data_IF_036784077657
#
_entry.id   IF_036784077657
#
_cell.length_a   1.000
_cell.length_b   1.000
_cell.length_c   1.000
_cell.angle_alpha   90.00
_cell.angle_beta   90.00
_cell.angle_gamma   90.00
#
_symmetry.space_group_name_H-M   'P 1'
#
loop_
_entity.id
_entity.type
_entity.pdbx_description
1 polymer ?
#
# COMPACT_ATOMS: atom_id res chain seq x y z
N UNK A 1 20.07 -10.46 -13.09
CA UNK A 1 18.30 -10.74 -12.84
C UNK A 1 17.65 -9.36 -12.29
N UNK A 2 18.11 -8.51 -13.11
CA UNK A 2 17.58 -7.08 -12.44
C UNK A 2 16.31 -7.03 -12.75
N UNK A 3 15.78 -7.02 -13.51
CA UNK A 3 14.13 -6.70 -14.38
C UNK A 3 13.62 -5.76 -13.37
N UNK A 4 13.20 -6.83 -12.41
CA UNK A 4 12.21 -5.57 -11.16
C UNK A 4 12.56 -4.57 -10.29
N UNK A 5 14.35 -4.63 -10.08
CA UNK A 5 15.16 -3.94 -9.29
C UNK A 5 15.04 -2.68 -9.47
N UNK A 6 15.29 -2.11 -10.87
CA UNK A 6 15.30 -0.41 -11.32
C UNK A 6 13.96 0.01 -11.41
N UNK A 7 13.01 -0.67 -11.80
CA UNK A 7 11.70 -0.44 -11.74
C UNK A 7 11.18 -0.31 -10.16
N UNK A 8 11.47 -0.96 -9.55
CA UNK A 8 10.77 -0.86 -8.02
C UNK A 8 11.46 0.21 -7.32
N UNK A 9 12.96 0.78 -7.45
CA UNK A 9 14.23 1.38 -6.79
C UNK A 9 13.22 2.49 -7.40
N UNK A 10 13.38 2.65 -8.41
CA UNK A 10 12.67 4.46 -8.88
C UNK A 10 11.24 4.93 -7.87
N UNK A 11 10.34 3.60 -8.39
CA UNK A 11 9.03 4.01 -8.02
C UNK A 11 9.00 4.25 -6.30
N UNK A 12 10.10 3.42 -5.45
CA UNK A 12 10.24 3.86 -4.55
C UNK A 12 10.87 5.26 -3.56
N UNK A 13 11.86 5.52 -4.54
CA UNK A 13 12.30 6.84 -4.30
C UNK A 13 10.77 7.77 -4.75
N UNK A 14 10.44 7.64 -5.58
CA UNK A 14 9.05 9.02 -6.13
C UNK A 14 7.91 8.76 -5.20
N UNK A 15 7.87 7.34 -4.44
CA UNK A 15 6.61 7.38 -3.33
C UNK A 15 7.42 8.12 -1.78
N UNK A 16 8.84 7.97 -1.77
CA UNK A 16 9.45 8.63 -0.50
C UNK A 16 9.16 10.06 -0.30
N UNK A 17 9.59 10.49 -1.71
CA UNK A 17 9.31 11.89 -2.13
C UNK A 17 8.22 12.87 -2.22
N UNK A 18 7.44 11.80 -2.88
CA UNK A 18 5.57 12.63 -2.96
C UNK A 18 5.06 12.99 -1.74
N UNK A 19 5.19 11.32 -0.59
CA UNK A 19 4.67 11.35 0.57
C UNK A 19 5.78 12.24 1.85
N UNK A 20 6.64 12.70 1.57
CA UNK A 20 7.92 13.40 2.70
C UNK A 20 8.36 12.80 3.21
N UNK A 21 8.47 10.93 2.84
CA UNK A 21 8.82 10.66 3.98
C UNK A 21 10.66 10.33 3.53
N UNK A 22 10.97 10.72 4.86
CA UNK A 22 12.62 10.16 4.97
C UNK A 22 12.56 8.75 4.78
N UNK A 23 14.31 8.49 4.98
CA UNK A 23 14.53 6.65 4.84
C UNK A 23 14.50 6.67 6.01
N UNK A 24 14.64 7.16 6.92
CA UNK A 24 15.16 6.90 8.65
C UNK A 24 13.20 6.35 8.61
N UNK A 25 12.41 6.83 8.12
CA UNK A 25 10.44 6.71 8.86
C UNK A 25 10.18 5.52 7.93
N UNK A 26 10.86 4.83 6.95
CA UNK A 26 10.73 3.28 6.17
C UNK A 26 11.87 2.88 6.91
N UNK A 27 12.88 3.22 7.11
CA UNK A 27 13.08 2.06 8.15
C UNK A 27 12.63 1.24 9.55
N UNK A 28 12.18 2.13 10.20
CA UNK A 28 11.15 2.71 10.99
C UNK A 28 10.17 1.18 10.87
N UNK A 29 9.20 1.75 10.17
CA UNK A 29 8.34 1.19 9.42
C UNK A 29 8.70 -0.46 9.64
N UNK A 30 9.70 -0.42 8.92
CA UNK A 30 10.48 -2.25 8.47
C UNK A 30 10.83 -2.94 9.37
N UNK A 31 10.77 -1.61 10.49
CA UNK A 31 11.43 -2.67 11.45
C UNK A 31 10.15 -2.99 12.57
N UNK A 32 9.53 -1.96 12.74
CA UNK A 32 8.21 -2.39 13.20
C UNK A 32 7.46 -3.64 12.57
N UNK A 33 7.56 -3.87 11.45
CA UNK A 33 7.54 -5.34 10.77
C UNK A 33 8.05 -6.56 11.90
N UNK A 34 9.20 -6.18 11.93
CA UNK A 34 10.45 -7.09 12.69
C UNK A 34 11.29 -7.56 11.39
N UNK A 35 11.48 -6.73 10.14
CA UNK A 35 13.03 -6.58 9.62
C UNK A 35 13.55 -5.99 10.11
N UNK A 36 15.10 -6.24 10.03
CA UNK A 36 16.49 -5.41 10.34
C UNK A 36 16.75 -3.88 9.25
N UNK A 37 15.70 -3.48 9.11
CA UNK A 37 16.04 -2.04 8.06
C UNK A 37 16.54 -1.26 9.05
N UNK A 38 17.59 -0.73 8.37
CA UNK A 38 18.19 0.17 8.57
C UNK A 38 18.54 1.68 7.52
N UNK A 39 18.85 2.67 8.14
CA UNK A 39 18.53 4.00 6.78
C UNK A 39 19.78 3.72 5.75
N UNK A 40 20.59 3.00 5.69
CA UNK A 40 21.54 2.06 4.80
C UNK A 40 20.72 1.49 3.94
N UNK A 41 20.00 0.64 4.58
CA UNK A 41 19.20 -0.50 3.87
C UNK A 41 18.26 -0.13 2.83
N UNK A 42 17.33 1.07 3.80
CA UNK A 42 16.84 1.77 2.91
C UNK A 42 17.41 2.32 1.25
N UNK A 43 18.57 3.03 1.51
CA UNK A 43 19.21 3.93 0.50
C UNK A 43 19.96 2.53 -0.65
N UNK A 44 20.27 1.95 -0.46
CA UNK A 44 20.84 0.45 -1.52
C UNK A 44 19.40 0.44 -2.17
N UNK A 45 17.79 0.08 -1.36
CA UNK A 45 16.99 -0.08 -2.22
C UNK A 45 16.70 0.98 -2.85
N UNK A 46 16.61 1.81 -2.66
CA UNK A 46 15.76 3.22 -3.56
C UNK A 46 17.03 3.32 -4.22
N UNK A 47 18.56 3.16 -4.22
CA UNK A 47 19.36 3.37 -5.26
C UNK A 47 19.50 2.28 -6.21
N UNK A 48 18.89 1.08 -6.06
CA UNK A 48 18.91 -0.02 -6.65
C UNK A 48 20.11 -1.08 -6.84
N UNK A 49 20.81 -0.86 -5.56
CA UNK A 49 22.45 -1.73 -5.11
C UNK A 49 21.83 -2.57 -4.20
N UNK A 50 20.60 -2.83 -3.58
CA UNK A 50 19.91 -3.81 -2.39
C UNK A 50 19.33 -4.59 -3.42
N UNK A 51 19.45 -5.68 -3.61
CA UNK A 51 18.19 -7.04 -4.13
C UNK A 51 17.54 -6.84 -3.20
N UNK A 52 16.05 -7.16 -3.08
CA UNK A 52 15.15 -7.61 -2.24
C UNK A 52 14.69 -8.57 -2.57
N UNK A 53 14.14 -9.72 -1.25
CA UNK A 53 13.48 -10.96 -1.36
C UNK A 53 12.30 -10.21 -1.62
N UNK A 54 11.57 -11.44 -1.59
CA UNK A 54 9.60 -11.70 -1.53
C UNK A 54 8.98 -10.83 -0.38
N UNK A 55 9.60 -11.61 0.61
CA UNK A 55 9.00 -11.27 1.83
C UNK A 55 9.39 -9.32 2.79
N UNK A 56 10.58 -9.11 2.10
CA UNK A 56 11.10 -7.54 2.08
C UNK A 56 9.95 -6.68 1.25
N UNK A 57 9.65 -6.94 0.18
CA UNK A 57 8.67 -6.95 -0.92
C UNK A 57 7.11 -6.80 -0.50
N UNK A 58 6.59 -7.67 0.41
CA UNK A 58 5.37 -7.60 0.65
C UNK A 58 5.63 -6.88 2.06
N UNK A 59 6.62 -6.92 2.88
CA UNK A 59 7.00 -5.62 3.74
C UNK A 59 6.41 -4.47 3.48
N UNK A 60 7.34 -3.95 2.09
CA UNK A 60 6.97 -2.58 1.66
C UNK A 60 5.46 -2.11 1.33
N UNK A 61 4.93 -3.32 1.05
CA UNK A 61 3.59 -2.90 0.58
C UNK A 61 3.00 -2.83 1.72
N UNK A 62 2.97 -3.76 3.01
CA UNK A 62 2.19 -3.33 4.17
C UNK A 62 2.76 -2.14 4.76
N UNK A 63 3.94 -1.93 4.80
CA UNK A 63 4.26 -0.39 5.38
C UNK A 63 4.03 0.57 5.18
N UNK A 64 4.04 0.70 3.51
CA UNK A 64 3.21 1.70 3.05
C UNK A 64 1.91 1.63 2.30
N UNK A 65 1.75 0.47 3.13
CA UNK A 65 -0.14 0.51 2.92
C UNK A 65 -0.27 0.50 1.33
N UNK A 66 0.62 -0.03 0.43
CA UNK A 66 0.07 0.00 -1.01
C UNK A 66 -0.21 -1.56 -1.44
N UNK A 67 -0.63 -1.91 -2.55
CA UNK A 67 -0.71 -2.59 -3.49
C UNK A 67 0.59 -3.01 -4.13
N UNK A 68 0.62 -4.32 -4.33
CA UNK A 68 2.14 -4.33 -4.89
C UNK A 68 2.04 -4.32 -6.29
N UNK A 69 0.84 -4.19 -6.86
CA UNK A 69 0.77 -3.47 -8.85
C UNK A 69 0.91 -1.62 -8.33
N UNK A 70 0.37 -0.97 -7.29
CA UNK A 70 0.67 0.74 -7.02
C UNK A 70 2.14 0.35 -6.50
N UNK A 71 2.99 -0.22 -5.96
CA UNK A 71 4.29 -0.04 -5.36
C UNK A 71 5.34 -0.67 -6.52
N UNK A 72 5.08 -1.41 -7.54
CA UNK A 72 5.65 -1.48 -8.80
C UNK A 72 5.33 -0.54 -10.08
N UNK A 73 4.25 0.56 -10.09
CA UNK A 73 3.74 1.39 -10.80
C UNK A 73 2.42 1.03 -11.45
N UNK A 74 1.74 0.30 -11.61
CA UNK A 74 0.69 -0.45 -12.02
C UNK A 74 0.43 -1.89 -12.73
N UNK A 75 -1.26 -2.50 -12.49
CA UNK A 75 -0.76 -3.84 -13.06
C UNK A 75 -0.30 -3.98 -14.50
N UNK A 76 -0.20 -3.03 -15.04
CA UNK A 76 0.60 -3.19 -16.21
C UNK A 76 2.05 -2.44 -16.71
N UNK A 77 2.50 -2.56 -15.45
CA UNK A 77 3.64 -2.54 -15.72
C UNK A 77 4.53 -3.51 -16.19
N UNK A 78 5.71 -3.61 -17.02
CA UNK A 78 6.17 -4.65 -18.19
C UNK A 78 7.71 -4.84 -17.13
N UNK A 79 7.57 -6.06 -17.20
CA UNK A 79 8.39 -6.84 -16.39
C UNK A 79 9.68 -7.34 -16.92
N UNK A 80 10.58 -7.01 -17.41
CA UNK A 80 11.70 -7.64 -17.77
C UNK A 80 12.30 -8.91 -17.07
N UNK A 81 12.13 -10.10 -18.19
CA UNK A 81 12.25 -11.36 -17.69
C UNK A 81 13.88 -11.56 -18.83
N UNK A 82 14.61 -12.96 -18.51
CA UNK A 82 15.50 -13.18 -19.60
C UNK A 82 15.80 -13.12 -21.08
N UNK A 83 14.54 -13.90 -21.34
CA UNK A 83 13.90 -13.74 -23.04
C UNK A 83 12.94 -12.74 -22.98
N UNK A 84 12.42 -11.68 -22.74
CA UNK A 84 11.48 -10.86 -22.94
C UNK A 84 10.75 -10.28 -22.26
N UNK A 85 9.72 -9.15 -22.02
CA UNK A 85 8.80 -8.89 -20.87
C UNK A 85 7.58 -9.57 -20.43
N UNK A 86 7.02 -9.52 -19.37
CA UNK A 86 5.41 -9.96 -19.27
C UNK A 86 5.09 -8.42 -18.21
N UNK A 87 3.77 -8.33 -18.47
CA UNK A 87 2.95 -7.77 -18.04
C UNK A 87 3.02 -8.11 -16.29
N UNK A 88 3.37 -7.19 -15.66
CA UNK A 88 2.98 -7.80 -14.04
C UNK A 88 1.89 -8.39 -13.34
N UNK A 89 0.74 -7.79 -14.10
CA UNK A 89 -0.68 -8.83 -13.65
C UNK A 89 -0.30 -10.23 -14.00
N UNK A 90 0.26 -10.61 -15.07
CA UNK A 90 0.73 -12.02 -15.85
C UNK A 90 1.69 -13.05 -14.60
N UNK A 91 2.84 -12.14 -13.51
CA UNK A 91 3.43 -12.26 -12.64
C UNK A 91 2.22 -12.89 -11.52
N UNK A 92 1.43 -11.71 -11.23
CA UNK A 92 0.71 -11.93 -10.09
C UNK A 92 -0.34 -13.38 -10.39
N UNK A 93 -1.20 -13.49 -11.61
CA UNK A 93 -1.52 -14.39 -11.62
C UNK A 93 -1.25 -15.99 -11.39
N UNK A 94 0.40 -15.83 -11.87
CA UNK A 94 0.94 -16.79 -11.73
C UNK A 94 1.23 -17.45 -10.38
N UNK A 95 1.81 -16.16 -9.87
CA UNK A 95 1.82 -16.40 -8.70
C UNK A 95 0.91 -16.56 -7.06
N UNK A 96 -0.48 -16.37 -7.57
CA UNK A 96 -1.75 -16.48 -7.11
C UNK A 96 -2.15 -18.16 -7.39
N UNK A 97 -2.44 -18.22 -8.43
CA UNK A 97 -3.15 -19.50 -8.90
C UNK A 97 -2.63 -20.18 -9.72
N UNK A 98 -1.00 -20.02 -9.18
CA UNK A 98 -0.23 -21.21 -10.36
C UNK A 98 0.12 -21.64 -11.57
N UNK A 99 -1.26 -20.30 -12.72
CA UNK A 99 -1.06 -20.74 -13.89
C UNK A 99 -0.53 -19.80 -14.49
N UNK A 100 0.82 -20.49 -15.85
CA UNK A 100 1.64 -19.58 -16.22
C UNK A 100 1.23 -19.58 -17.96
N UNK A 101 0.10 -19.86 -18.13
CA UNK A 101 -0.33 -20.03 -19.74
C UNK A 101 -0.55 -18.74 -20.39
N UNK A 102 -0.19 -17.54 -19.40
CA UNK A 102 -0.08 -16.07 -19.74
C UNK A 102 1.31 -15.83 -20.18
N UNK A 103 2.48 -16.33 -19.78
CA UNK A 103 3.75 -16.48 -20.10
C UNK A 103 3.88 -16.96 -21.15
N UNK A 104 3.55 -18.15 -21.88
CA UNK A 104 4.10 -18.66 -23.40
C UNK A 104 3.38 -18.24 -24.24
N UNK A 105 2.39 -17.39 -24.03
CA UNK A 105 1.58 -16.38 -25.05
C UNK A 105 2.30 -15.28 -25.36
N UNK A 106 3.33 -14.56 -24.73
CA UNK A 106 3.98 -13.37 -24.88
C UNK A 106 5.49 -13.56 -25.58
N UNK A 107 6.12 -15.04 -25.38
CA UNK A 107 7.57 -15.18 -26.29
C UNK A 107 7.40 -15.45 -27.56
N UNK A 108 5.79 -15.89 -28.04
CA UNK A 108 6.15 -16.15 -29.35
C UNK A 108 5.67 -14.60 -30.45
N UNK A 109 4.32 -13.69 -29.70
CA UNK A 109 3.85 -13.08 -30.27
C UNK A 109 4.44 -11.60 -30.67
N UNK A 110 5.49 -11.42 -29.76
CA UNK A 110 6.01 -9.95 -29.21
C UNK A 110 6.58 -9.33 -30.52
N UNK A 111 6.86 -9.80 -30.97
CA UNK A 111 8.00 -9.87 -32.90
C UNK A 111 6.86 -9.32 -33.89
N UNK A 112 5.83 -9.86 -33.78
CA UNK A 112 4.83 -9.88 -35.25
C UNK A 112 3.66 -8.67 -34.23
N UNK A 113 3.63 -8.41 -32.83
CA UNK A 113 2.70 -7.46 -32.20
C UNK A 113 3.53 -6.24 -32.15
N UNK A 114 4.56 -5.89 -31.93
CA UNK A 114 5.50 -4.97 -31.83
C UNK A 114 5.46 -4.00 -33.43
N UNK A 115 5.50 -4.72 -34.43
CA UNK A 115 5.62 -4.52 -35.37
C UNK A 115 4.08 -3.47 -36.29
N UNK A 116 3.25 -4.94 -35.69
CA UNK A 116 1.81 -4.33 -36.24
C UNK A 116 1.04 -2.87 -34.88
N UNK A 117 1.64 -2.96 -34.09
CA UNK A 117 1.21 -1.80 -32.86
C UNK A 117 2.64 -0.76 -33.32
N UNK A 118 3.63 -0.91 -33.83
CA UNK A 118 4.13 0.76 -34.47
C UNK A 118 4.28 1.36 -35.61
N UNK A 119 3.22 0.38 -36.19
CA UNK A 119 2.60 1.05 -37.31
C UNK A 119 1.31 1.70 -37.05
N UNK A 120 0.03 1.11 -36.28
CA UNK A 120 -1.04 1.50 -35.61
C UNK A 120 -0.69 2.73 -34.94
N UNK A 121 0.56 2.90 -33.89
CA UNK A 121 1.15 3.86 -33.35
C UNK A 121 1.34 5.35 -33.97
N UNK A 122 2.04 5.02 -35.00
CA UNK A 122 2.54 5.92 -35.68
C UNK A 122 1.50 6.54 -36.99
N UNK A 123 0.48 5.94 -37.18
CA UNK A 123 -0.67 6.56 -37.60
C UNK A 123 -1.46 7.29 -36.77
N UNK A 124 -1.75 6.96 -36.10
CA UNK A 124 -2.30 7.61 -34.61
C UNK A 124 -1.44 8.85 -34.00
N UNK A 125 0.20 8.53 -33.91
CA UNK A 125 0.63 9.94 -33.65
C UNK A 125 0.11 11.36 -34.64
N UNK A 126 1.00 10.98 -35.65
CA UNK A 126 0.53 11.69 -36.82
C UNK A 126 -0.64 12.01 -37.21
N UNK A 127 -1.93 11.78 -36.53
CA UNK A 127 -3.25 12.33 -36.30
C UNK A 127 -3.49 13.15 -35.18
N UNK A 128 -2.85 12.87 -34.22
CA UNK A 128 -3.06 13.79 -32.98
C UNK A 128 -2.03 14.73 -32.99
N UNK A 129 -0.84 14.97 -33.81
CA UNK A 129 -0.09 16.14 -33.91
C UNK A 129 -1.00 17.25 -34.76
N UNK A 130 -1.69 16.58 -35.60
CA UNK A 130 -2.88 17.33 -36.35
C UNK A 130 -3.82 17.85 -35.51
N UNK A 131 -4.19 17.68 -34.34
CA UNK A 131 -5.21 18.04 -33.52
C UNK A 131 -5.11 18.35 -31.80
N UNK A 132 -5.12 19.14 -31.75
CA UNK A 132 -5.12 20.35 -30.26
C UNK A 132 -3.97 19.67 -28.98
N UNK A 133 -4.22 20.87 -28.18
CA UNK A 133 -2.74 20.77 -27.05
C UNK A 133 -3.12 20.22 -26.14
N UNK A 134 -2.37 19.87 -25.05
CA UNK A 134 -1.65 19.18 -23.71
C UNK A 134 -3.12 19.20 -22.77
N UNK A 135 -3.70 18.19 -21.98
CA UNK A 135 -4.73 18.49 -21.14
C UNK A 135 -3.50 18.57 -19.48
N UNK A 136 -3.86 19.53 -19.21
CA UNK A 136 -3.34 20.01 -17.71
C UNK A 136 -4.01 18.81 -16.29
N UNK A 137 -2.70 18.38 -16.08
CA UNK A 137 -3.21 17.56 -14.69
C UNK A 137 -3.98 18.39 -13.38
N UNK A 138 -4.61 17.81 -12.60
CA UNK A 138 -5.03 18.30 -11.36
C UNK A 138 -3.83 17.96 -10.43
N UNK A 139 -4.23 18.98 -9.58
CA UNK A 139 -3.11 18.83 -8.24
C UNK A 139 -4.04 18.11 -7.03
N UNK A 140 -3.29 16.96 -6.39
CA UNK A 140 -3.73 16.51 -5.46
C UNK A 140 -2.48 16.87 -3.79
N UNK A 141 -3.48 17.57 -2.89
CA UNK A 141 -3.28 17.84 -1.89
C UNK A 141 -2.51 16.82 -0.72
N UNK A 142 -1.42 17.14 -0.07
CA UNK A 142 -0.60 16.43 0.06
C UNK A 142 -0.47 16.11 1.60
N UNK A 143 -1.88 16.31 2.38
CA UNK A 143 -1.19 16.63 3.77
C UNK A 143 -2.44 15.92 4.90
N UNK A 144 -2.74 14.88 4.18
CA UNK A 144 -4.15 14.37 4.85
C UNK A 144 -3.24 12.71 5.19
N UNK A 145 -2.54 12.30 4.28
CA UNK A 145 -1.70 10.96 5.11
C UNK A 145 -0.45 10.81 6.50
N UNK A 146 -0.07 11.93 6.28
CA UNK A 146 0.79 12.23 7.50
C UNK A 146 -0.20 11.79 9.12
N UNK A 147 -0.84 12.62 9.16
CA UNK A 147 -2.28 12.87 10.95
C UNK A 147 -2.45 11.56 10.93
N UNK A 148 -3.52 11.05 9.47
CA UNK A 148 -4.18 9.59 9.65
C UNK A 148 -3.19 8.33 9.92
N UNK A 149 -1.54 8.73 9.71
CA UNK A 149 -0.60 6.99 10.37
C UNK A 149 0.00 7.84 11.74
N UNK A 150 -0.01 8.95 12.48
CA UNK A 150 0.04 9.27 13.57
C UNK A 150 -0.54 9.06 14.50
N UNK A 151 -2.24 9.20 14.26
CA UNK A 151 -3.25 8.71 15.47
C UNK A 151 -3.25 7.49 15.26
N UNK A 152 -3.28 6.78 14.66
CA UNK A 152 -3.02 4.72 14.83
C UNK A 152 -2.41 4.65 15.31
N UNK A 153 -1.14 5.26 14.96
CA UNK A 153 0.07 4.51 16.15
C UNK A 153 0.56 5.07 17.39
N UNK A 154 -0.64 6.50 17.92
CA UNK A 154 -0.60 6.62 19.15
C UNK A 154 -1.91 5.96 19.41
N UNK A 155 -2.83 5.33 19.08
CA UNK A 155 -3.92 4.23 19.76
C UNK A 155 -3.10 2.92 19.56
N UNK A 156 -1.98 2.24 18.91
CA UNK A 156 -1.91 1.23 18.90
C UNK A 156 -0.96 0.79 20.31
N UNK A 157 0.05 2.04 20.67
CA UNK A 157 1.28 2.06 21.71
C UNK A 157 -0.25 2.36 22.95
N UNK A 158 -1.23 3.12 23.10
CA UNK A 158 -2.00 2.93 24.09
C UNK A 158 -2.68 1.79 24.41
N UNK A 159 -3.57 0.86 23.18
CA UNK A 159 -3.90 -0.18 23.07
C UNK A 159 -2.83 -1.50 23.36
N UNK A 160 -1.74 -1.50 23.50
CA UNK A 160 -0.74 -2.69 23.45
C UNK A 160 -0.88 -3.36 22.42
N UNK A 161 -1.39 -3.15 20.97
CA UNK A 161 -1.45 -3.71 19.84
C UNK A 161 -0.72 -2.97 18.64
N UNK A 162 -0.67 -4.00 17.61
CA UNK A 162 -0.37 -2.60 16.36
C UNK A 162 -1.23 -2.38 15.41
N UNK A 163 -0.37 -0.67 14.37
CA UNK A 163 -1.37 -0.34 14.41
C UNK A 163 -1.96 -0.68 13.12
N UNK A 164 -1.93 -2.09 12.48
CA UNK A 164 -2.26 -2.71 11.48
C UNK A 164 -3.65 -3.20 12.47
N UNK A 165 -4.08 -3.74 13.70
CA UNK A 165 -5.06 -4.67 14.65
C UNK A 165 -5.76 -3.37 14.51
N UNK A 166 -5.11 -1.62 14.70
CA UNK A 166 -6.10 -0.73 14.93
C UNK A 166 -6.60 -0.24 13.90
N UNK A 167 -5.63 -0.47 12.70
CA UNK A 167 -7.13 0.15 11.24
C UNK A 167 -7.65 -0.84 10.82
N UNK A 168 -7.90 -2.46 11.37
CA UNK A 168 -8.46 -3.42 11.00
C UNK A 168 -9.50 -3.24 11.69
N UNK A 169 -9.66 -2.84 13.25
CA UNK A 169 -10.37 -2.93 14.16
C UNK A 169 -10.98 -2.15 13.80
N UNK A 170 -10.80 -0.63 13.47
CA UNK A 170 -11.64 0.69 12.43
C UNK A 170 -12.39 0.60 11.54
N UNK A 171 -12.06 0.00 10.85
CA UNK A 171 -12.52 -0.26 9.23
C UNK A 171 -13.65 -1.58 9.78
N UNK A 172 -13.77 -2.24 10.60
CA UNK A 172 -14.95 -3.37 11.23
C UNK A 172 -15.69 -2.78 11.86
N UNK A 173 -15.56 -2.21 12.62
CA UNK A 173 -16.23 -1.71 13.79
C UNK A 173 -17.04 -0.18 12.81
N UNK A 174 -16.18 0.45 12.02
CA UNK A 174 -16.88 1.98 11.55
C UNK A 174 -17.16 2.21 10.29
N UNK A 175 -16.20 1.09 9.32
CA UNK A 175 -16.57 1.22 7.78
C UNK A 175 -15.12 2.01 7.60
N UNK A 176 -14.29 2.66 8.25
CA UNK A 176 -13.85 3.72 7.74
C UNK A 176 -12.90 3.96 8.68
N UNK A 177 -11.34 4.97 8.46
CA UNK A 177 -10.15 5.06 9.76
C UNK A 177 -10.60 5.57 10.87
N UNK A 178 -9.50 5.70 11.81
CA UNK A 178 -9.74 6.19 13.16
C UNK A 178 -10.15 7.98 12.79
N UNK A 179 -9.18 8.09 12.01
CA UNK A 179 -9.37 9.75 12.15
C UNK A 179 -10.36 10.26 11.07
N UNK A 180 -10.78 9.60 10.23
CA UNK A 180 -11.94 10.16 9.16
C UNK A 180 -13.34 9.76 10.48
N UNK A 181 -13.27 8.79 11.17
CA UNK A 181 -14.35 8.49 12.14
C UNK A 181 -14.01 9.96 13.29
N UNK A 182 -13.36 10.02 13.54
CA UNK A 182 -12.47 10.97 14.70
C UNK A 182 -13.65 12.38 14.14
N UNK A 183 -13.17 12.69 12.80
CA UNK A 183 -13.50 13.97 12.08
C UNK A 183 -15.11 14.22 12.07
N UNK A 184 -15.46 13.22 11.12
CA UNK A 184 -16.79 12.71 10.99
C UNK A 184 -17.79 12.81 12.34
N UNK A 185 -17.23 12.54 13.81
CA UNK A 185 -18.07 12.74 15.23
C UNK A 185 -18.13 14.20 15.85
N UNK A 186 -17.02 14.64 14.71
CA UNK A 186 -16.63 15.84 15.48
C UNK A 186 -17.18 17.40 14.62
N UNK A 187 -18.28 17.15 13.63
CA UNK A 187 -18.90 17.95 12.63
C UNK A 187 -18.98 19.05 13.30
N UNK A 188 -18.47 20.37 12.50
CA UNK A 188 -17.86 21.62 12.97
C UNK A 188 -19.72 21.85 13.06
N UNK A 189 -19.78 23.01 14.28
CA UNK A 189 -21.01 23.65 14.59
C UNK A 189 -20.87 25.05 14.09
N UNK A 190 -21.67 25.72 13.78
CA UNK A 190 -21.78 27.40 12.93
C UNK A 190 -20.89 27.97 14.01
N UNK A 191 -21.46 28.12 15.35
CA UNK A 191 -20.78 29.14 16.67
C UNK A 191 -19.79 28.47 17.43
N UNK A 192 -19.14 27.36 16.84
CA UNK A 192 -18.05 26.69 18.20
C UNK A 192 -16.82 27.52 18.40
N UNK A 193 -16.81 27.71 19.06
CA UNK A 193 -14.36 28.27 19.19
C UNK A 193 -14.06 27.28 18.98
N UNK A 194 -12.58 27.47 18.69
CA UNK A 194 -11.78 26.52 18.61
C UNK A 194 -11.33 25.78 19.75
N UNK A 195 -11.19 26.54 21.23
CA UNK A 195 -11.36 25.58 22.35
C UNK A 195 -12.38 24.80 22.82
N UNK A 196 -13.67 24.51 22.10
CA UNK A 196 -14.18 23.76 22.53
C UNK A 196 -14.36 23.19 21.67
N UNK A 197 -14.23 23.02 20.25
CA UNK A 197 -13.80 21.73 19.31
C UNK A 197 -12.63 21.04 19.83
N UNK A 198 -11.32 21.61 19.99
CA UNK A 198 -10.25 20.91 20.92
C UNK A 198 -10.79 19.67 21.87
N UNK A 199 -11.45 20.54 22.59
CA UNK A 199 -12.21 19.60 23.75
C UNK A 199 -13.31 18.49 23.33
N UNK A 200 -13.76 18.78 22.46
CA UNK A 200 -14.32 17.67 21.84
C UNK A 200 -13.87 16.59 20.85
N UNK A 201 -13.17 16.91 20.20
CA UNK A 201 -12.12 16.51 19.78
C UNK A 201 -11.12 14.98 20.22
N UNK A 202 -11.29 15.82 21.52
CA UNK A 202 -10.43 15.40 23.03
C UNK A 202 -10.96 13.89 23.38
N UNK A 203 -12.47 14.51 23.78
CA UNK A 203 -13.36 13.12 24.44
C UNK A 203 -13.84 12.15 23.36
N UNK A 204 -14.13 12.48 21.86
CA UNK A 204 -14.01 11.63 21.13
C UNK A 204 -13.14 10.62 20.81
N UNK A 205 -11.82 11.21 20.55
CA UNK A 205 -10.69 10.58 20.65
C UNK A 205 -10.81 9.21 21.79
N UNK A 206 -11.10 9.63 23.20
CA UNK A 206 -11.03 8.61 24.16
C UNK A 206 -12.44 7.63 23.98
N UNK A 207 -13.11 8.33 23.62
CA UNK A 207 -14.55 7.12 23.25
C UNK A 207 -13.92 6.29 21.75
N UNK A 208 -13.54 6.32 20.82
CA UNK A 208 -13.04 5.97 19.71
C UNK A 208 -11.93 4.32 20.40
N UNK A 209 -11.26 4.93 21.33
CA UNK A 209 -9.95 4.18 21.76
C UNK A 209 -10.77 3.29 22.96
N UNK A 210 -12.06 3.24 23.20
CA UNK A 210 -12.80 2.24 24.26
C UNK A 210 -13.32 1.52 23.86
N UNK A 211 -13.78 2.26 22.35
CA UNK A 211 -14.71 1.09 21.19
C UNK A 211 -13.77 0.24 21.06
N UNK A 212 -12.73 0.35 20.28
CA UNK A 212 -11.56 -0.36 19.81
C UNK A 212 -11.09 -1.18 20.96
N UNK A 213 -10.73 -0.57 22.30
CA UNK A 213 -10.36 -2.13 23.19
C UNK A 213 -11.96 -2.84 23.68
N UNK A 214 -12.59 -2.60 23.53
CA UNK A 214 -14.30 -3.57 23.31
C UNK A 214 -14.03 -4.34 22.79
N UNK A 215 -13.68 -3.44 21.16
CA UNK A 215 -13.91 -4.75 20.14
C UNK A 215 -12.77 -5.92 20.43
N UNK A 216 -11.49 -5.31 20.58
CA UNK A 216 -10.51 -5.99 20.24
C UNK A 216 -10.66 -7.28 21.33
N UNK A 217 -10.84 -7.07 22.57
CA UNK A 217 -11.22 -7.48 23.43
C UNK A 217 -12.10 -9.20 23.06
N UNK A 218 -12.92 -8.27 22.28
CA UNK A 218 -14.40 -9.62 21.95
C UNK A 218 -13.79 -10.58 20.82
N UNK A 219 -12.46 -10.11 20.05
CA UNK A 219 -12.28 -11.02 18.58
C UNK A 219 -11.16 -11.64 19.69
N UNK A 220 -10.73 -11.69 20.82
CA UNK A 220 -9.43 -12.66 21.48
C UNK A 220 -10.57 -13.78 22.17
N UNK A 221 -11.94 -14.41 21.89
CA UNK A 221 -12.53 -15.18 22.73
C UNK A 221 -12.44 -16.59 21.91
N UNK A 222 -11.78 -17.25 22.23
CA UNK A 222 -11.75 -18.56 21.03
C UNK A 222 -12.99 -19.30 20.62
N UNK A 223 -13.23 -19.38 20.02
CA UNK A 223 -14.30 -20.16 19.40
C UNK A 223 -14.86 -21.39 20.31
N UNK A 224 -15.94 -21.11 20.47
CA UNK A 224 -16.17 -23.11 21.47
C UNK A 224 -16.35 -23.98 20.14
N UNK A 225 -15.40 -24.80 20.53
CA UNK A 225 -15.79 -25.76 19.64
C UNK A 225 -14.20 -26.33 18.62
N UNK A 226 -13.76 -26.76 19.19
CA UNK A 226 -12.95 -28.15 19.00
C UNK A 226 -12.77 -28.81 20.14
N UNK A 227 -13.77 -29.69 20.31
CA UNK A 227 -14.05 -30.73 20.97
C UNK A 227 -13.32 -32.24 21.17
N UNK A 228 -12.08 -32.26 21.91
CA UNK A 228 -12.17 -33.47 22.67
C UNK A 228 -12.87 -34.73 21.77
N UNK A 229 -11.75 -35.03 21.20
CA UNK A 229 -11.83 -36.74 20.85
C UNK A 229 -10.32 -36.78 20.49
N UNK A 230 -10.18 -38.29 21.66
CA UNK A 230 -9.05 -39.40 21.56
C UNK A 230 -8.12 -39.41 22.83
N UNK A 231 -9.13 -40.42 23.62
CA UNK A 231 -9.07 -41.21 24.44
C UNK A 231 -9.63 -42.39 24.45
N UNK A 232 -9.30 -43.74 24.43
CA UNK A 232 -9.69 -44.43 24.58
C UNK A 232 -10.54 -45.56 23.93
N UNK A 233 -9.50 -46.44 22.78
CA UNK A 233 -10.05 -47.73 23.08
C UNK A 233 -8.94 -48.74 21.96
#
# INVERSE_FOLDING_TARGET
MDGLRAPLARRLGDLLKSRQLRHEDLAEAMTDLGFDWTRNRVTQVVTGRGALTLLEIAGLCSALNLSLGDLLGGPDTEVALPGGSVPLRAILEALLHGSSESWQLLGDQSAETEQMLGELLAAHVEQAARTSSPPSRPAYSGTAWGEQAEATRKAARRLGVTPRTVETAAVQLWGRSLTAERDHRVEPRPDEDVRSLQARRAHVTRTLLSELRFHLGKSGEPAPGAGDEAGEH
#
